data_IF_507136977269
#
_entry.id   IF_507136977269
#
_cell.length_a   1.000
_cell.length_b   1.000
_cell.length_c   1.000
_cell.angle_alpha   90.00
_cell.angle_beta   90.00
_cell.angle_gamma   90.00
#
_symmetry.space_group_name_H-M   'P 1'
#
loop_
_entity.id
_entity.type
_entity.pdbx_description
1 polymer ?
#
# COMPACT_ATOMS: atom_id res chain seq x y z
N UNK A 1 0.80 -3.21 -26.04
CA UNK A 1 -0.17 -3.53 -25.60
C UNK A 1 -0.53 -1.85 -25.33
N UNK A 2 -0.20 -0.59 -25.68
CA UNK A 2 -0.80 0.40 -26.13
C UNK A 2 -1.36 0.49 -27.58
N UNK A 3 -0.64 0.21 -28.40
CA UNK A 3 -1.02 -0.20 -29.87
C UNK A 3 -3.02 -1.11 -30.06
N UNK A 4 -2.71 -2.11 -29.34
CA UNK A 4 -3.26 -3.43 -29.35
C UNK A 4 -5.06 -2.70 -28.39
N UNK A 5 -4.76 -1.76 -27.13
CA UNK A 5 -5.88 -1.36 -26.67
C UNK A 5 -6.15 0.10 -26.86
N UNK A 6 -5.52 0.75 -27.97
CA UNK A 6 -6.07 1.73 -28.58
C UNK A 6 -7.03 1.58 -29.79
N UNK A 7 -6.91 -0.01 -30.38
CA UNK A 7 -7.42 -0.26 -31.21
C UNK A 7 -9.10 -0.78 -30.84
N UNK A 8 -8.85 -0.98 -29.45
CA UNK A 8 -10.32 -1.44 -29.08
C UNK A 8 -10.37 -0.50 -27.91
N UNK A 9 -9.83 0.66 -28.50
CA UNK A 9 -10.74 1.82 -27.75
C UNK A 9 -10.46 1.32 -25.80
N UNK A 10 -9.78 0.82 -25.69
CA UNK A 10 -9.57 0.67 -24.11
C UNK A 10 -7.94 1.07 -23.61
N UNK A 11 -8.63 1.76 -22.25
CA UNK A 11 -7.59 2.86 -22.16
C UNK A 11 -6.51 1.76 -21.03
N UNK A 12 -5.22 2.47 -21.56
CA UNK A 12 -4.07 2.01 -20.75
C UNK A 12 -3.76 2.61 -19.44
N UNK A 13 -3.32 1.64 -18.04
CA UNK A 13 -2.27 2.71 -17.28
C UNK A 13 -1.24 2.35 -17.69
N UNK A 14 -0.10 3.26 -17.28
CA UNK A 14 1.41 3.33 -17.56
C UNK A 14 1.60 3.45 -15.96
N UNK A 15 1.67 1.71 -15.53
CA UNK A 15 1.97 1.38 -14.15
C UNK A 15 3.71 1.51 -13.89
N UNK A 16 4.72 1.74 -14.97
CA UNK A 16 5.47 2.59 -14.75
C UNK A 16 5.58 3.68 -14.38
N UNK A 17 4.99 4.72 -15.15
CA UNK A 17 5.32 5.61 -14.92
C UNK A 17 4.41 6.58 -13.29
N UNK A 18 3.65 5.55 -12.99
CA UNK A 18 2.97 5.50 -11.88
C UNK A 18 4.03 5.52 -10.64
N UNK A 19 4.49 4.36 -10.55
CA UNK A 19 5.34 3.84 -9.59
C UNK A 19 6.25 5.14 -9.70
N UNK A 20 7.06 5.40 -10.99
CA UNK A 20 8.31 6.72 -10.82
C UNK A 20 7.62 8.00 -10.27
N UNK A 21 5.89 8.47 -10.66
CA UNK A 21 5.51 9.16 -9.77
C UNK A 21 5.51 8.98 -8.34
N UNK A 22 5.07 8.19 -7.56
CA UNK A 22 5.26 7.80 -6.43
C UNK A 22 6.19 7.86 -5.66
N UNK A 23 7.44 6.93 -6.26
CA UNK A 23 9.14 7.53 -5.99
C UNK A 23 9.47 9.09 -6.20
N UNK A 24 9.28 9.72 -6.42
CA UNK A 24 9.34 10.72 -6.85
C UNK A 24 8.96 12.00 -5.71
N UNK A 25 7.51 11.99 -5.91
CA UNK A 25 6.55 11.82 -5.05
C UNK A 25 6.20 11.29 -3.55
N UNK A 26 6.62 10.74 -2.61
CA UNK A 26 5.97 9.96 -1.97
C UNK A 26 4.57 10.45 -0.67
N UNK A 27 3.77 9.92 -0.89
CA UNK A 27 2.42 10.16 -0.05
C UNK A 27 3.01 9.83 1.23
N UNK A 28 2.01 10.85 2.01
CA UNK A 28 2.45 10.84 3.16
C UNK A 28 1.23 10.64 3.90
N UNK A 29 1.38 9.66 4.97
CA UNK A 29 0.04 9.01 5.85
C UNK A 29 0.36 9.08 7.10
N UNK A 30 0.09 9.57 7.96
CA UNK A 30 0.15 10.45 9.50
C UNK A 30 1.64 10.77 9.79
N UNK A 31 1.80 11.40 8.81
CA UNK A 31 3.12 12.07 9.19
C UNK A 31 4.50 11.16 8.29
N UNK A 32 3.89 10.26 8.14
CA UNK A 32 5.00 9.03 7.24
C UNK A 32 5.14 8.79 6.05
N UNK A 33 5.98 9.03 5.19
CA UNK A 33 6.11 8.72 3.59
C UNK A 33 5.97 7.41 3.61
N UNK A 34 5.00 7.24 2.34
CA UNK A 34 5.12 5.60 1.40
C UNK A 34 6.64 5.48 0.45
N UNK A 35 7.33 4.71 0.69
CA UNK A 35 8.67 4.96 0.05
C UNK A 35 9.01 3.10 -0.38
N UNK A 36 9.77 2.98 -1.54
CA UNK A 36 9.85 1.38 -1.90
C UNK A 36 11.45 1.18 -1.03
N UNK A 37 11.45 1.95 0.05
CA UNK A 37 12.55 0.99 1.12
C UNK A 37 11.73 0.06 2.02
N UNK A 38 12.44 -1.39 2.29
CA UNK A 38 11.88 -2.28 3.20
C UNK A 38 11.14 -1.71 3.74
N UNK A 39 9.71 -2.38 4.51
CA UNK A 39 9.54 -1.77 5.78
C UNK A 39 8.42 -0.07 4.73
N UNK A 40 8.69 0.31 3.59
CA UNK A 40 8.55 1.53 3.42
C UNK A 40 6.85 1.89 3.25
N UNK A 41 6.08 0.55 2.47
CA UNK A 41 4.86 0.60 2.28
C UNK A 41 4.70 0.45 0.80
N UNK A 42 5.40 0.78 -0.03
CA UNK A 42 4.91 0.63 -1.40
C UNK A 42 4.79 -0.64 -2.00
N UNK A 43 5.66 -1.83 -1.37
CA UNK A 43 5.79 -3.16 -1.64
C UNK A 43 5.65 -3.72 -0.50
N UNK A 44 5.48 -5.05 -0.64
CA UNK A 44 5.53 -6.05 0.77
C UNK A 44 6.58 -6.24 1.23
N UNK A 45 6.88 -7.43 2.29
CA UNK A 45 7.78 -7.73 3.01
C UNK A 45 8.69 -8.50 1.89
N UNK A 46 8.39 -8.85 0.87
CA UNK A 46 9.01 -9.48 -0.93
C UNK A 46 9.98 -8.75 -1.44
N UNK A 47 9.66 -7.21 -1.39
CA UNK A 47 10.01 -6.15 -2.30
C UNK A 47 9.45 -6.65 -3.53
N UNK A 48 8.88 -7.06 -3.73
CA UNK A 48 7.91 -7.43 -5.09
C UNK A 48 6.65 -7.10 -5.45
N UNK A 49 6.04 -7.35 -4.87
CA UNK A 49 4.29 -7.36 -4.91
C UNK A 49 4.08 -6.25 -4.17
N UNK A 50 3.56 -4.98 -4.97
CA UNK A 50 2.78 -3.86 -3.75
C UNK A 50 2.03 -4.36 -2.28
N UNK A 51 1.89 -3.98 -1.03
CA UNK A 51 1.43 -4.01 -0.23
C UNK A 51 -0.11 -3.36 -0.22
N UNK A 52 -0.21 -3.66 0.94
CA UNK A 52 -2.01 -3.15 0.78
C UNK A 52 -2.15 -1.56 0.34
N UNK A 53 -1.69 -0.75 0.85
CA UNK A 53 -1.51 0.56 -0.06
C UNK A 53 -0.96 1.15 -1.17
N UNK A 54 0.07 0.24 -1.56
CA UNK A 54 0.76 -0.06 -2.54
C UNK A 54 -0.84 -0.41 -3.83
N UNK A 55 -1.70 -1.38 -2.89
CA UNK A 55 -2.63 -1.88 -4.16
C UNK A 55 -3.40 -0.64 -4.18
N UNK A 56 -3.82 0.18 -3.23
CA UNK A 56 -5.07 0.75 -3.35
C UNK A 56 -4.71 1.89 -3.85
N UNK A 57 -3.26 2.85 -3.86
CA UNK A 57 -2.72 3.41 -4.86
C UNK A 57 -3.24 3.19 -6.27
N UNK A 58 -2.65 2.12 -6.72
CA UNK A 58 -2.54 1.27 -7.63
C UNK A 58 -3.88 1.49 -8.25
N UNK A 59 -4.89 0.78 -7.75
CA UNK A 59 -6.33 0.72 -8.39
C UNK A 59 -7.20 2.08 -8.32
N UNK A 60 -7.06 2.92 -7.47
CA UNK A 60 -7.10 4.28 -7.50
C UNK A 60 -6.36 5.14 -8.90
N UNK A 61 -5.65 5.04 -9.66
CA UNK A 61 -5.09 5.24 -11.10
C UNK A 61 -5.90 4.71 -12.06
N UNK A 62 -6.27 3.03 -11.63
CA UNK A 62 -7.24 2.51 -12.80
C UNK A 62 -8.23 2.90 -12.79
N UNK A 63 -9.34 3.31 -11.86
CA UNK A 63 -10.40 3.75 -10.97
C UNK A 63 -10.40 5.29 -11.79
N UNK A 64 -9.33 6.19 -11.88
CA UNK A 64 -9.53 7.44 -12.20
C UNK A 64 -9.61 7.41 -14.08
N UNK A 65 -8.53 6.52 -14.28
CA UNK A 65 -8.04 6.41 -15.63
C UNK A 65 -9.54 5.85 -16.54
N UNK A 66 -10.20 5.11 -15.85
CA UNK A 66 -11.78 4.57 -16.32
C UNK A 66 -12.47 5.36 -16.29
N UNK A 67 -12.49 6.33 -15.59
CA UNK A 67 -13.76 7.61 -15.06
C UNK A 67 -13.62 8.11 -16.01
N UNK A 68 -12.08 8.71 -16.50
CA UNK A 68 -12.00 9.85 -17.41
C UNK A 68 -12.42 9.36 -19.18
N UNK A 69 -12.07 7.88 -19.25
CA UNK A 69 -12.13 7.32 -20.54
C UNK A 69 -13.24 6.77 -20.93
N UNK A 70 -14.42 6.54 -20.02
CA UNK A 70 -15.49 6.53 -19.91
C UNK A 70 -16.81 7.41 -19.60
N UNK A 71 -16.28 8.22 -18.92
CA UNK A 71 -17.48 9.24 -18.50
C UNK A 71 -18.23 8.27 -17.29
N UNK A 72 -17.22 7.73 -16.25
CA UNK A 72 -17.78 6.74 -15.28
C UNK A 72 -17.86 7.67 -14.13
N UNK A 73 -18.46 7.66 -12.82
CA UNK A 73 -18.12 7.49 -11.43
C UNK A 73 -18.45 7.04 -10.46
N UNK A 74 -17.01 5.77 -10.67
CA UNK A 74 -16.95 5.24 -9.65
C UNK A 74 -15.96 4.90 -8.38
N UNK A 75 -15.97 4.79 -6.98
CA UNK A 75 -15.48 5.62 -6.58
C UNK A 75 -14.24 4.84 -6.03
N UNK A 76 -13.11 6.31 -5.75
CA UNK A 76 -12.08 5.86 -5.19
C UNK A 76 -11.87 5.96 -3.86
N UNK A 77 -10.49 4.78 -3.69
CA UNK A 77 -10.19 5.30 -1.81
C UNK A 77 -10.06 6.32 -1.63
N UNK A 78 -10.46 7.22 -0.51
CA UNK A 78 -10.75 8.34 0.01
C UNK A 78 -9.65 8.71 0.84
N UNK A 79 -9.16 9.97 1.81
CA UNK A 79 -8.23 9.71 2.14
C UNK A 79 -8.39 8.72 3.70
N UNK A 80 -9.35 9.02 4.23
CA UNK A 80 -9.70 8.15 5.48
C UNK A 80 -9.55 6.59 5.31
N UNK A 81 -10.20 6.39 3.90
CA UNK A 81 -9.69 4.79 3.60
C UNK A 81 -8.53 4.76 3.32
N UNK A 82 -7.10 5.22 2.85
CA UNK A 82 -6.21 5.21 2.14
C UNK A 82 -5.23 5.22 4.20
N UNK A 83 -5.77 6.18 4.51
CA UNK A 83 -5.36 6.15 6.03
C UNK A 83 -5.74 5.07 6.83
N UNK A 84 -6.67 4.24 6.63
CA UNK A 84 -7.21 3.27 7.26
C UNK A 84 -6.15 2.18 6.79
N UNK A 85 -5.98 1.56 5.73
CA UNK A 85 -5.11 0.52 4.85
C UNK A 85 -3.57 1.16 5.36
N UNK A 86 -2.98 1.73 5.53
CA UNK A 86 -2.04 2.11 5.77
C UNK A 86 -1.23 2.15 7.26
N UNK A 87 -3.02 2.27 8.08
CA UNK A 87 -2.39 2.05 9.87
C UNK A 87 -2.47 0.68 9.83
N UNK A 88 -3.03 -0.34 9.31
CA UNK A 88 -3.34 -1.58 9.63
C UNK A 88 -2.60 -2.34 8.51
N UNK A 89 -1.32 -1.83 7.23
CA UNK A 89 -0.91 -2.33 6.80
C UNK A 89 0.58 -3.12 7.57
N UNK A 90 1.04 -4.44 7.39
CA UNK A 90 2.01 -5.13 8.27
C UNK A 90 3.18 -4.66 7.63
N UNK A 91 3.22 -4.39 6.07
CA UNK A 91 4.60 -4.16 5.45
C UNK A 91 5.28 -2.66 5.99
N UNK A 92 4.45 -2.02 6.80
CA UNK A 92 4.85 -0.36 6.90
C UNK A 92 5.39 -0.89 8.59
N UNK A 93 6.74 -0.53 8.63
CA UNK A 93 7.31 0.06 9.68
C UNK A 93 7.01 1.73 10.49
N UNK A 94 6.38 2.36 11.02
CA UNK A 94 5.38 3.13 11.54
C UNK A 94 6.35 3.91 12.63
N UNK A 95 6.95 3.80 13.56
CA UNK A 95 7.93 3.99 14.37
C UNK A 95 9.21 4.39 13.74
N UNK A 96 9.69 3.76 12.91
CA UNK A 96 11.00 3.39 12.25
C UNK A 96 12.19 2.66 13.26
N UNK A 97 11.37 1.44 13.89
CA UNK A 97 12.77 0.00 14.55
C UNK A 97 13.44 -0.34 13.83
N UNK A 98 12.38 -0.43 12.34
CA UNK A 98 12.81 -1.56 11.29
C UNK A 98 12.56 -3.09 11.66
N UNK A 99 11.38 -2.84 12.56
CA UNK A 99 10.33 -4.57 12.54
C UNK A 99 9.25 -4.03 12.11
N UNK A 100 8.51 -5.48 11.51
CA UNK A 100 7.41 -5.76 11.14
C UNK A 100 6.27 -6.23 11.98
N UNK A 101 5.12 -5.36 11.78
CA UNK A 101 4.15 -6.37 12.51
C UNK A 101 3.66 -7.89 12.16
N UNK A 102 3.58 -8.27 13.31
CA UNK A 102 4.10 -9.87 13.32
C UNK A 102 2.30 -10.16 12.81
N UNK A 103 2.34 -11.25 12.30
CA UNK A 103 0.46 -11.57 12.06
C UNK A 103 0.13 -12.50 13.59
N UNK A 104 -0.47 -11.65 14.41
CA UNK A 104 -1.78 -12.67 15.27
C UNK A 104 -2.40 -13.88 14.99
N UNK A 105 -2.22 -14.50 15.82
CA UNK A 105 -3.38 -15.86 16.00
C UNK A 105 -2.62 -16.53 15.30
N UNK A 106 -1.66 -17.00 14.26
CA UNK A 106 -1.43 -17.75 13.12
C UNK A 106 -0.44 -19.06 13.69
N UNK A 107 -0.39 -19.26 14.84
CA UNK A 107 0.36 -20.12 15.48
C UNK A 107 0.69 -20.02 16.95
N UNK A 108 0.63 -21.01 18.23
CA UNK A 108 0.52 -20.81 19.22
C UNK A 108 2.19 -19.83 19.83
N UNK A 109 2.94 -19.78 18.90
CA UNK A 109 4.46 -19.29 19.41
C UNK A 109 4.35 -17.58 18.63
N UNK A 110 3.89 -17.76 17.81
CA UNK A 110 3.43 -15.85 17.08
C UNK A 110 2.71 -15.47 17.95
N UNK A 111 1.11 -15.99 18.64
CA UNK A 111 0.50 -15.31 19.37
C UNK A 111 0.90 -15.01 20.95
N UNK A 112 1.83 -16.04 21.24
CA UNK A 112 2.60 -15.95 22.58
C UNK A 112 3.27 -15.10 22.46
N UNK A 113 4.11 -14.86 21.68
CA UNK A 113 5.43 -14.58 21.55
C UNK A 113 4.95 -12.69 21.67
N UNK A 114 4.01 -12.51 20.65
CA UNK A 114 3.22 -11.10 20.68
C UNK A 114 2.77 -10.90 21.66
N UNK A 115 2.21 -11.51 22.76
CA UNK A 115 2.09 -11.24 24.24
C UNK A 115 3.18 -11.17 24.97
N UNK A 116 4.10 -11.39 24.57
CA UNK A 116 4.81 -11.58 25.55
C UNK A 116 6.49 -10.10 25.14
N UNK A 117 6.14 -9.81 24.24
CA UNK A 117 6.77 -8.92 23.61
C UNK A 117 8.50 -9.56 23.17
N UNK A 118 8.20 -10.55 22.48
CA UNK A 118 8.78 -11.78 22.18
C UNK A 118 9.45 -11.34 20.79
N UNK A 119 8.56 -11.18 20.09
CA UNK A 119 8.34 -11.23 18.79
C UNK A 119 6.86 -10.16 18.05
N UNK A 120 7.78 -9.86 16.99
CA UNK A 120 6.79 -8.87 16.49
C UNK A 120 7.13 -7.28 16.52
N UNK A 121 6.61 -6.01 15.57
CA UNK A 121 6.54 -5.05 16.11
C UNK A 121 4.82 -5.05 16.81
N UNK A 122 4.91 -4.77 18.29
CA UNK A 122 4.11 -4.93 19.07
C UNK A 122 3.25 -3.26 19.10
N UNK A 123 4.37 -2.28 19.35
CA UNK A 123 4.02 -0.80 19.05
C UNK A 123 3.51 -0.03 17.63
N UNK A 124 3.37 -0.82 16.34
CA UNK A 124 2.86 -0.43 15.18
C UNK A 124 1.32 -0.47 15.55
N UNK A 125 0.83 -1.04 16.19
CA UNK A 125 -0.63 -0.99 16.04
C UNK A 125 -1.46 -0.38 16.69
N UNK A 126 -0.91 1.11 16.88
CA UNK A 126 -1.54 2.47 17.04
C UNK A 126 -0.74 3.30 16.85
N UNK A 127 -1.16 3.70 15.36
CA UNK A 127 -0.54 5.64 15.26
C UNK A 127 -0.96 6.18 16.75
N UNK A 128 0.23 6.95 16.96
CA UNK A 128 0.04 7.76 18.31
C UNK A 128 -0.43 9.01 17.35
#
# INVERSE_FOLDING_TARGET
IQREADALGMPVVDINAKFNELLANPPIFLGIPVTNRLLGGLFSLDGVHPSNIGHALIANEFVTTMNQAFGMTLPVFDQAALEFLFSTDPSIDKDGDGKAVGRLGVGLIETLAFILGITGDSNDFLAN
#
